data_IF_180369351144
#
_entry.id   IF_180369351144
#
_cell.length_a   1.000
_cell.length_b   1.000
_cell.length_c   1.000
_cell.angle_alpha   90.00
_cell.angle_beta   90.00
_cell.angle_gamma   90.00
#
_symmetry.space_group_name_H-M   'P 1'
#
loop_
_entity.id
_entity.type
_entity.pdbx_description
1 polymer ?
#
# COMPACT_ATOMS: atom_id res chain seq x y z
N UNK A 1 1.43 -4.58 -12.71
CA UNK A 1 2.45 -3.41 -12.90
C UNK A 1 3.05 -3.31 -11.40
N UNK A 2 3.83 -3.18 -11.05
CA UNK A 2 4.33 -2.74 -9.83
C UNK A 2 4.88 -1.47 -9.43
N UNK A 3 3.83 -0.79 -8.84
CA UNK A 3 4.03 0.48 -8.75
C UNK A 3 4.52 0.72 -7.32
N UNK A 4 6.05 1.73 -7.86
CA UNK A 4 6.62 1.57 -6.33
C UNK A 4 6.41 3.41 -5.81
N UNK A 5 5.97 4.03 -4.52
CA UNK A 5 5.74 5.09 -4.23
C UNK A 5 6.92 5.75 -4.32
N UNK A 6 7.00 6.97 -4.54
CA UNK A 6 7.68 7.78 -4.47
C UNK A 6 8.39 8.53 -3.22
N UNK A 7 8.44 8.46 -1.87
CA UNK A 7 9.21 8.15 -0.87
C UNK A 7 9.74 6.68 -0.44
N UNK A 8 9.01 5.57 -1.62
CA UNK A 8 9.66 4.72 -1.23
C UNK A 8 10.91 4.57 -1.97
N UNK A 9 10.69 4.83 -3.71
CA UNK A 9 11.62 4.97 -4.48
C UNK A 9 12.80 6.12 -3.98
N UNK A 10 12.50 6.57 -3.30
CA UNK A 10 13.72 8.02 -2.50
C UNK A 10 14.34 7.69 -1.60
N UNK A 11 13.66 7.13 -0.61
CA UNK A 11 13.89 7.01 0.77
C UNK A 11 14.25 5.35 1.36
N UNK A 12 13.71 4.28 0.75
CA UNK A 12 13.78 3.49 1.12
C UNK A 12 13.77 2.69 -0.03
N UNK A 13 14.77 2.35 -1.02
CA UNK A 13 14.75 1.71 -2.76
C UNK A 13 14.65 0.41 -1.93
N UNK A 14 15.54 -0.60 -1.34
CA UNK A 14 15.30 -1.64 -1.04
C UNK A 14 14.34 -1.96 -0.80
N UNK A 15 13.03 -1.44 -0.50
CA UNK A 15 11.43 -2.07 -0.56
C UNK A 15 10.99 -2.27 -1.34
N UNK A 16 11.39 -1.52 -2.56
CA UNK A 16 10.97 -1.52 -3.93
C UNK A 16 11.58 -2.85 -4.51
N UNK A 17 13.01 -2.87 -4.25
CA UNK A 17 13.91 -4.25 -4.62
C UNK A 17 13.07 -5.71 -4.18
N UNK A 18 13.20 -5.19 -3.09
CA UNK A 18 12.56 -6.77 -1.98
C UNK A 18 11.29 -7.31 -2.37
N UNK A 19 10.34 -6.01 -2.46
CA UNK A 19 8.62 -6.60 -3.37
C UNK A 19 9.09 -7.18 -4.82
N UNK A 20 10.08 -6.79 -5.73
CA UNK A 20 10.10 -7.67 -6.89
C UNK A 20 10.64 -8.38 -6.30
N UNK A 21 11.42 -9.09 -5.88
CA UNK A 21 11.88 -10.10 -5.57
C UNK A 21 10.93 -10.82 -5.49
N UNK A 22 10.03 -10.85 -4.11
CA UNK A 22 9.18 -11.77 -3.36
C UNK A 22 7.74 -11.96 -4.51
N UNK A 23 7.59 -10.86 -5.56
CA UNK A 23 6.50 -10.98 -6.18
C UNK A 23 6.95 -12.06 -7.32
N UNK A 24 8.12 -12.08 -8.14
CA UNK A 24 8.76 -12.48 -8.72
C UNK A 24 9.46 -14.21 -8.25
N UNK A 25 9.94 -14.33 -6.91
CA UNK A 25 9.57 -15.67 -6.52
C UNK A 25 8.57 -16.47 -6.30
N UNK A 26 7.51 -15.36 -6.19
CA UNK A 26 5.61 -16.84 -6.50
C UNK A 26 5.39 -17.16 -7.86
N UNK A 27 6.31 -16.66 -8.56
CA UNK A 27 6.04 -17.02 -10.43
C UNK A 27 5.32 -16.01 -11.25
N UNK A 28 5.01 -14.84 -10.46
CA UNK A 28 4.26 -13.94 -11.07
C UNK A 28 5.34 -12.60 -12.06
N UNK A 29 4.70 -12.89 -13.26
CA UNK A 29 5.29 -12.10 -14.03
C UNK A 29 4.75 -10.12 -13.57
N UNK A 30 6.28 -9.61 -13.15
CA UNK A 30 6.18 -8.18 -12.85
C UNK A 30 7.11 -7.40 -13.82
N UNK A 31 6.27 -6.68 -14.16
CA UNK A 31 6.71 -5.42 -14.74
C UNK A 31 6.76 -3.85 -13.89
N UNK A 32 8.27 -3.32 -13.71
CA UNK A 32 8.11 -2.29 -13.25
C UNK A 32 8.07 -0.84 -14.01
N UNK A 33 7.01 -0.16 -14.43
CA UNK A 33 7.30 1.02 -15.69
C UNK A 33 8.15 1.76 -15.30
N UNK A 34 9.06 2.37 -16.32
CA UNK A 34 9.88 3.61 -15.41
C UNK A 34 9.69 4.77 -15.72
N UNK A 35 8.27 4.82 -16.42
CA UNK A 35 7.88 6.28 -16.55
C UNK A 35 6.57 6.97 -15.36
N UNK A 36 6.53 5.91 -14.28
CA UNK A 36 6.00 6.17 -13.35
C UNK A 36 6.30 7.23 -12.31
N UNK A 37 5.20 7.62 -11.10
CA UNK A 37 5.16 9.18 -10.60
C UNK A 37 4.77 8.43 -9.68
N UNK A 38 4.78 9.60 -8.53
CA UNK A 38 3.86 9.76 -7.28
C UNK A 38 2.10 9.30 -7.23
N UNK A 39 1.41 8.90 -6.62
CA UNK A 39 0.25 8.74 -6.61
C UNK A 39 -1.21 10.02 -6.97
N UNK A 40 0.26 10.91 -6.46
CA UNK A 40 -0.64 12.41 -6.57
C UNK A 40 -1.71 12.97 -5.27
N UNK A 41 -1.71 11.56 -3.89
CA UNK A 41 -1.58 12.02 -2.65
C UNK A 41 -1.57 13.50 -1.60
N UNK A 42 -0.12 13.94 -1.91
CA UNK A 42 0.23 15.22 -0.94
C UNK A 42 -0.07 16.21 -1.79
N UNK A 43 -0.19 16.40 -3.30
CA UNK A 43 -0.47 17.39 -4.12
C UNK A 43 -2.24 17.53 -3.04
N UNK A 44 -3.00 16.29 -3.53
CA UNK A 44 -4.42 16.38 -3.29
C UNK A 44 -4.47 16.93 -1.85
N UNK A 45 -3.87 16.37 -0.67
CA UNK A 45 -4.06 16.46 0.25
C UNK A 45 -3.70 18.50 0.67
N UNK A 46 -2.80 19.04 -0.08
CA UNK A 46 -2.56 20.39 0.05
C UNK A 46 -3.00 21.06 -1.25
N UNK A 47 -4.11 20.79 -1.09
CA UNK A 47 -5.36 21.01 -2.27
C UNK A 47 -5.00 21.96 -3.73
N UNK A 48 -4.07 21.24 -4.32
CA UNK A 48 -3.25 21.50 -5.72
C UNK A 48 -4.23 20.07 -6.44
N UNK A 49 -5.67 19.85 -6.12
CA UNK A 49 -6.37 19.23 -7.31
C UNK A 49 -6.25 19.04 -8.89
N UNK A 50 -5.87 20.35 -9.50
CA UNK A 50 -5.88 20.12 -10.52
C UNK A 50 -4.13 18.89 -11.29
N UNK A 51 -2.94 19.25 -10.20
CA UNK A 51 -1.97 18.47 -10.15
C UNK A 51 -2.43 17.17 -10.01
N UNK A 52 -2.96 17.26 -8.93
CA UNK A 52 -3.39 15.42 -8.44
C UNK A 52 -4.29 14.77 -9.63
N UNK A 53 -5.10 15.57 -10.57
CA UNK A 53 -5.66 14.85 -11.75
C UNK A 53 -4.74 14.90 -12.48
N UNK A 54 -4.05 15.86 -12.98
CA UNK A 54 -3.21 15.21 -13.66
C UNK A 54 -2.33 14.27 -14.05
N UNK A 55 -1.84 13.66 -12.51
CA UNK A 55 -1.02 12.64 -11.92
C UNK A 55 -1.71 11.39 -11.97
N UNK A 56 -3.07 11.55 -11.76
CA UNK A 56 -4.13 10.48 -11.80
C UNK A 56 -4.53 10.12 -13.28
N UNK A 57 -4.41 10.51 -13.99
CA UNK A 57 -4.19 10.33 -15.76
C UNK A 57 -3.35 9.77 -16.18
N UNK A 58 -2.51 9.98 -15.89
CA UNK A 58 -0.80 9.73 -16.34
C UNK A 58 -0.61 8.19 -15.68
N UNK A 59 -0.76 7.79 -14.37
CA UNK A 59 -0.91 6.77 -13.63
C UNK A 59 -2.23 6.06 -14.37
N UNK A 60 -2.74 6.27 -14.54
CA UNK A 60 -4.02 5.32 -14.80
C UNK A 60 -3.50 4.69 -16.85
N UNK A 61 -3.07 5.81 -17.32
CA UNK A 61 -2.26 5.32 -19.01
C UNK A 61 -1.66 4.46 -18.68
N UNK A 62 -0.42 4.76 -17.71
CA UNK A 62 0.60 3.91 -17.55
C UNK A 62 0.35 2.61 -17.10
N UNK A 63 -0.47 2.37 -16.33
CA UNK A 63 -1.10 0.96 -15.49
C UNK A 63 -2.11 0.18 -15.99
N UNK A 64 -3.31 0.83 -16.96
CA UNK A 64 -4.24 0.43 -17.24
C UNK A 64 -4.07 -0.75 -18.14
N UNK A 65 -3.46 -1.21 -18.98
CA UNK A 65 -3.02 -2.65 -19.64
C UNK A 65 -2.95 -3.61 -18.21
N UNK A 66 -2.02 -3.70 -17.10
CA UNK A 66 -2.00 -4.66 -16.21
C UNK A 66 -3.06 -5.24 -15.51
N UNK A 67 -3.21 -6.49 -15.26
CA UNK A 67 -4.12 -7.05 -14.79
C UNK A 67 -4.36 -6.38 -13.48
N UNK A 68 -2.91 -6.46 -12.54
CA UNK A 68 -3.06 -6.24 -11.45
C UNK A 68 -1.92 -5.02 -11.14
N UNK A 69 -2.06 -3.69 -10.14
CA UNK A 69 -0.99 -3.06 -9.85
C UNK A 69 -0.84 -2.59 -8.45
N UNK A 70 0.13 -3.30 -7.90
CA UNK A 70 0.79 -4.03 -6.63
C UNK A 70 1.61 -2.28 -5.90
N UNK A 71 1.24 -2.39 -4.88
CA UNK A 71 2.47 -1.19 -4.21
C UNK A 71 2.62 -1.67 -2.79
N UNK A 72 3.86 -1.25 -2.30
CA UNK A 72 4.19 -1.41 -0.80
C UNK A 72 4.04 -0.20 -0.60
N UNK A 73 2.73 -0.01 -0.19
CA UNK A 73 2.36 1.70 0.48
C UNK A 73 0.83 1.38 0.61
N UNK A 74 0.45 0.95 1.87
CA UNK A 74 -1.12 0.75 1.88
C UNK A 74 -1.91 2.20 1.91
N UNK A 75 -1.50 3.22 2.26
CA UNK A 75 -1.69 4.85 1.67
C UNK A 75 -1.96 5.46 0.43
N UNK A 76 -0.41 5.09 -0.45
CA UNK A 76 -0.97 5.40 -2.03
C UNK A 76 -1.47 4.26 -2.42
N UNK A 77 -1.05 3.00 -2.35
CA UNK A 77 -2.89 1.96 -2.76
C UNK A 77 -3.80 2.57 -2.56
N UNK A 78 -4.48 2.79 -1.21
CA UNK A 78 -6.03 3.45 -0.67
C UNK A 78 -6.17 4.58 -1.49
N UNK A 79 -4.92 5.66 -1.64
CA UNK A 79 -5.05 6.68 -2.33
C UNK A 79 -6.18 6.49 -4.28
N UNK A 80 -4.78 6.21 -4.61
CA UNK A 80 -5.29 5.42 -6.16
C UNK A 80 -6.85 4.90 -6.27
N UNK A 81 -6.98 3.32 -5.22
CA UNK A 81 -7.97 3.25 -5.46
C UNK A 81 -9.41 3.78 -4.90
N UNK A 82 -8.98 4.43 -4.01
CA UNK A 82 -10.34 5.38 -3.68
C UNK A 82 -10.91 6.69 -4.08
N UNK A 83 -9.56 7.31 -4.20
CA UNK A 83 -9.37 9.28 -4.65
C UNK A 83 -9.27 9.38 -5.82
N UNK A 84 -8.45 8.51 -6.73
CA UNK A 84 -8.76 8.70 -8.23
C UNK A 84 -9.72 8.39 -8.71
N UNK A 85 -10.98 8.14 -8.60
CA UNK A 85 -12.27 8.05 -9.05
C UNK A 85 -12.55 9.34 -9.32
N UNK A 86 -12.72 9.80 -7.97
CA UNK A 86 -13.04 10.93 -7.51
C UNK A 86 -12.07 12.32 -8.71
N UNK A 87 -10.93 12.22 -8.74
CA UNK A 87 -10.14 13.06 -9.45
C UNK A 87 -10.98 12.96 -10.82
N UNK A 88 -10.96 11.83 -11.09
CA UNK A 88 -11.72 11.53 -13.00
C UNK A 88 -12.66 12.55 -13.22
N UNK A 89 -12.59 13.32 -14.10
CA UNK A 89 -13.52 14.74 -14.56
C UNK A 89 -13.68 14.02 -16.39
N UNK A 90 -14.74 14.46 -16.52
CA UNK A 90 -15.67 14.10 -17.70
C UNK A 90 -15.96 13.02 -18.33
N UNK A 91 -15.17 12.57 -19.53
CA UNK A 91 -15.30 11.33 -20.02
C UNK A 91 -14.14 10.09 -19.70
N UNK A 92 -13.39 10.81 -18.75
CA UNK A 92 -11.89 9.79 -18.22
C UNK A 92 -12.76 9.07 -17.07
N UNK A 93 -12.38 7.96 -17.28
CA UNK A 93 -13.10 6.61 -16.52
C UNK A 93 -11.45 6.24 -15.81
N UNK A 94 -11.29 5.73 -14.68
CA UNK A 94 -10.34 5.35 -14.04
C UNK A 94 -10.05 3.72 -13.70
N UNK A 95 -9.74 2.92 -14.91
CA UNK A 95 -9.33 2.18 -15.18
C UNK A 95 -8.89 0.91 -13.92
N UNK A 96 -7.83 2.14 -13.34
CA UNK A 96 -7.06 1.34 -12.55
C UNK A 96 -7.15 1.35 -11.53
N UNK A 97 -8.60 1.70 -10.58
CA UNK A 97 -8.39 1.85 -9.01
C UNK A 97 -8.55 1.00 -8.15
N UNK A 98 -9.93 -0.16 -9.14
CA UNK A 98 -10.21 -1.22 -8.87
C UNK A 98 -9.36 -2.22 -8.69
N UNK A 99 -8.39 -2.23 -10.03
CA UNK A 99 -6.99 -3.45 -9.62
C UNK A 99 -5.77 -3.02 -9.15
N UNK A 100 -5.74 -1.80 -8.59
CA UNK A 100 -4.62 -1.61 -7.40
C UNK A 100 -4.88 -1.98 -6.25
N UNK A 101 -3.89 -2.46 -5.85
CA UNK A 101 -3.63 -2.95 -4.32
C UNK A 101 -2.56 -2.95 -3.75
N UNK A 102 -2.68 -2.93 -2.14
CA UNK A 102 -1.83 -2.90 -1.38
C UNK A 102 -0.58 -4.65 -1.47
N UNK A 103 0.59 -4.64 -1.29
CA UNK A 103 1.34 -6.05 -1.81
C UNK A 103 0.82 -6.88 -0.81
N UNK A 104 0.02 -6.61 0.86
CA UNK A 104 -0.58 -7.18 1.36
C UNK A 104 -2.04 -7.64 1.17
N UNK A 105 -2.26 -7.01 0.91
CA UNK A 105 -3.91 -7.05 0.27
C UNK A 105 -3.68 -8.33 -1.28
N UNK A 106 -3.15 -8.21 -1.79
CA UNK A 106 -2.65 -8.55 -3.46
C UNK A 106 -1.98 -10.63 -3.09
N UNK A 107 -1.01 -10.08 -1.69
CA UNK A 107 -0.71 -11.71 -1.52
C UNK A 107 -1.79 -12.61 -0.93
N UNK A 108 -2.53 -11.43 0.17
CA UNK A 108 -3.37 -12.46 1.19
C UNK A 108 -4.81 -12.80 0.31
N UNK A 109 -4.86 -12.14 -0.78
CA UNK A 109 -6.55 -12.25 -1.06
C UNK A 109 -6.01 -12.91 -2.46
N UNK A 110 -5.40 -12.78 -3.38
CA UNK A 110 -5.03 -12.95 -5.22
C UNK A 110 -4.07 -14.22 -4.68
N UNK A 111 -2.87 -13.77 -4.25
CA UNK A 111 -1.79 -15.19 -4.58
C UNK A 111 -1.79 -16.20 -3.71
N UNK A 112 -2.29 -16.14 -2.27
CA UNK A 112 -2.37 -16.98 -1.80
C UNK A 112 -1.65 -17.92 -1.18
N UNK A 113 0.07 -17.34 -0.94
CA UNK A 113 0.87 -18.60 -1.01
C UNK A 113 0.63 -19.41 0.52
N UNK A 114 0.65 -20.85 0.62
CA UNK A 114 0.77 -21.56 1.40
C UNK A 114 1.99 -21.91 1.76
N UNK A 115 2.87 -21.25 1.29
CA UNK A 115 4.31 -21.42 1.84
C UNK A 115 5.15 -19.93 1.59
N UNK A 116 6.35 -19.53 2.33
CA UNK A 116 7.15 -18.54 2.10
C UNK A 116 8.83 -19.14 1.80
N UNK A 117 9.31 -19.43 1.11
CA UNK A 117 11.30 -19.35 1.54
C UNK A 117 11.47 -17.93 2.04
N UNK A 118 10.97 -17.59 2.72
CA UNK A 118 11.85 -17.13 3.74
C UNK A 118 12.24 -17.18 5.33
N UNK A 119 13.36 -17.01 6.05
CA UNK A 119 14.11 -17.11 7.34
C UNK A 119 14.04 -15.86 7.61
N UNK A 120 13.56 -15.23 9.16
CA UNK A 120 13.60 -14.16 9.66
C UNK A 120 13.41 -14.53 11.33
N UNK A 121 14.49 -15.20 12.33
CA UNK A 121 14.43 -15.47 13.22
C UNK A 121 14.54 -14.53 14.16
N UNK A 122 13.61 -13.33 14.15
CA UNK A 122 13.63 -12.44 14.82
C UNK A 122 12.26 -12.09 15.66
N UNK A 123 11.79 -11.43 16.86
CA UNK A 123 10.29 -10.94 17.65
C UNK A 123 10.10 -9.51 16.74
N UNK A 124 8.90 -9.69 16.69
CA UNK A 124 8.40 -8.82 15.30
C UNK A 124 7.15 -7.73 16.02
N UNK A 125 6.64 -7.22 16.01
CA UNK A 125 5.53 -6.25 16.27
C UNK A 125 4.48 -5.62 14.79
N UNK A 126 3.27 -6.02 14.52
CA UNK A 126 3.10 -4.95 13.78
C UNK A 126 2.06 -3.56 13.79
N UNK A 127 2.32 -2.73 13.57
CA UNK A 127 1.70 -1.64 13.65
C UNK A 127 0.62 -0.96 12.67
N UNK A 128 -0.86 -1.78 12.79
CA UNK A 128 -1.54 -1.05 11.49
C UNK A 128 -1.56 0.12 11.10
N UNK A 129 -1.16 0.05 9.95
CA UNK A 129 -1.29 1.91 9.70
C UNK A 129 -2.84 2.38 9.05
N UNK A 130 -3.65 3.24 9.50
CA UNK A 130 -4.57 3.82 9.40
C UNK A 130 -5.45 3.45 7.98
N UNK A 131 -4.59 4.15 6.78
CA UNK A 131 -5.03 3.41 5.85
C UNK A 131 -5.24 1.59 5.20
N UNK A 132 -4.34 1.10 6.10
CA UNK A 132 -3.93 -0.42 5.73
C UNK A 132 -5.61 -1.19 6.54
N UNK A 133 -6.08 -0.25 7.93
CA UNK A 133 -6.83 -0.74 8.99
C UNK A 133 -7.96 0.30 8.17
N UNK A 134 -8.77 1.00 8.01
CA UNK A 134 -9.98 1.76 7.60
C UNK A 134 -10.14 1.80 6.13
N UNK A 135 -9.10 1.87 5.25
CA UNK A 135 -9.60 1.95 4.07
C UNK A 135 -9.51 0.68 3.19
N UNK A 136 -7.93 -0.42 3.02
CA UNK A 136 -8.05 -1.16 2.40
C UNK A 136 -8.76 -2.35 3.30
N UNK A 137 -9.05 -3.01 4.55
CA UNK A 137 -9.02 -3.62 5.34
C UNK A 137 -8.21 -4.56 5.63
N UNK A 138 -7.19 -4.50 5.80
CA UNK A 138 -5.89 -5.29 6.22
C UNK A 138 -5.76 -6.22 6.92
N UNK A 139 -6.56 -5.24 8.44
CA UNK A 139 -6.76 -5.61 9.49
C UNK A 139 -8.51 -5.38 10.09
N UNK A 140 -8.88 -6.14 11.21
CA UNK A 140 -9.85 -5.58 12.15
C UNK A 140 -9.72 -4.53 13.01
N UNK A 141 -10.19 -2.79 12.40
CA UNK A 141 -10.26 -2.30 13.38
C UNK A 141 -10.87 -2.36 15.09
N UNK A 142 -10.06 -2.19 15.69
CA UNK A 142 -10.64 -2.19 17.71
C UNK A 142 -11.90 -1.64 17.52
N UNK A 143 -12.45 -0.40 17.03
CA UNK A 143 -13.66 0.34 17.31
C UNK A 143 -14.68 -0.49 16.65
N UNK A 144 -14.95 -1.48 15.44
CA UNK A 144 -15.68 -2.18 15.05
C UNK A 144 -16.52 -3.51 15.63
N UNK A 145 -15.91 -3.85 16.80
CA UNK A 145 -16.46 -4.69 17.26
C UNK A 145 -16.67 -6.53 16.03
N UNK A 146 -15.79 -6.36 15.55
CA UNK A 146 -15.84 -7.42 14.34
C UNK A 146 -15.29 -8.55 14.74
N UNK A 147 -15.12 -10.23 14.11
CA UNK A 147 -14.63 -11.00 14.35
C UNK A 147 -12.87 -10.23 14.17
N UNK A 148 -11.82 -10.74 14.80
CA UNK A 148 -10.53 -10.18 14.75
C UNK A 148 -9.54 -10.92 13.55
N UNK A 149 -9.13 -10.34 12.88
CA UNK A 149 -8.22 -10.45 11.64
C UNK A 149 -7.14 -9.85 11.27
N UNK A 150 -5.97 -10.11 10.90
CA UNK A 150 -5.26 -9.78 10.44
C UNK A 150 -3.78 -10.09 9.32
N UNK A 151 -4.22 -9.53 7.94
CA UNK A 151 -3.89 -10.13 6.84
C UNK A 151 -2.07 -10.04 6.99
N UNK A 152 -2.07 -9.44 7.60
CA UNK A 152 -0.23 -8.83 7.66
C UNK A 152 0.31 -10.11 8.86
N UNK A 153 -0.79 -10.08 9.92
CA UNK A 153 0.19 -10.87 10.70
C UNK A 153 -0.34 -13.05 9.99
N UNK A 154 -1.21 -12.96 9.24
CA UNK A 154 -1.32 -14.37 8.70
C UNK A 154 -0.27 -14.57 7.54
N UNK A 155 0.18 -13.47 6.47
CA UNK A 155 1.40 -13.91 5.96
C UNK A 155 2.59 -14.19 6.47
N UNK A 156 3.07 -13.45 7.86
CA UNK A 156 4.24 -13.23 8.71
C UNK A 156 4.46 -14.51 8.91
N UNK A 157 3.23 -15.24 9.52
CA UNK A 157 3.23 -16.68 9.72
C UNK A 157 3.98 -17.42 8.77
N UNK A 158 3.70 -17.35 7.47
CA UNK A 158 4.52 -18.24 6.50
C UNK A 158 6.10 -18.01 6.57
N UNK A 159 6.52 -16.92 7.70
CA UNK A 159 8.01 -16.66 7.42
C UNK A 159 8.74 -17.62 8.39
N UNK A 160 9.52 -18.37 8.65
CA UNK A 160 10.23 -19.28 9.25
C UNK A 160 11.09 -18.37 10.42
N UNK A 161 11.24 -18.99 11.48
CA UNK A 161 11.87 -18.56 12.71
C UNK A 161 11.42 -17.35 13.47
N UNK A 162 9.78 -16.44 12.36
CA UNK A 162 9.52 -15.70 13.19
C UNK A 162 8.70 -15.26 14.71
N UNK A 163 8.77 -14.99 15.52
CA UNK A 163 8.09 -14.18 16.56
C UNK A 163 6.94 -13.51 16.72
N UNK A 164 6.06 -13.54 16.27
CA UNK A 164 5.21 -12.21 16.53
C UNK A 164 4.80 -11.73 17.78
N UNK A 165 4.41 -10.40 18.47
CA UNK A 165 4.49 -9.68 19.46
C UNK A 165 3.35 -9.00 19.29
N UNK A 166 2.00 -8.94 19.47
CA UNK A 166 1.16 -8.11 19.25
C UNK A 166 1.69 -7.11 20.55
N UNK A 167 1.37 -5.94 19.66
CA UNK A 167 0.84 -4.23 20.78
C UNK A 167 -0.02 -4.33 21.71
N UNK A 168 0.02 -3.48 22.66
CA UNK A 168 -1.32 -3.29 23.63
C UNK A 168 -1.88 -2.90 22.75
N UNK A 169 -2.23 -1.79 21.87
CA UNK A 169 -2.85 -0.79 21.12
C UNK A 169 -2.12 -1.27 19.67
N UNK A 170 -3.10 -2.45 18.84
CA UNK A 170 -2.63 -2.92 17.94
C UNK A 170 -2.99 -1.42 16.41
N UNK A 171 -3.87 -0.57 16.82
CA UNK A 171 -4.47 0.53 15.82
C UNK A 171 -4.70 1.75 15.89
N UNK A 172 -3.77 2.40 17.36
CA UNK A 172 -3.77 3.51 17.61
C UNK A 172 -3.04 4.62 17.03
N UNK A 173 -3.37 5.38 16.43
CA UNK A 173 -2.71 6.38 15.71
C UNK A 173 -1.46 7.16 15.60
N UNK A 174 -0.20 7.00 15.00
CA UNK A 174 0.98 7.02 15.21
C UNK A 174 1.25 9.00 15.47
N UNK A 175 0.30 9.49 15.04
CA UNK A 175 0.17 10.43 15.04
C UNK A 175 1.12 11.33 13.68
N UNK A 176 1.08 10.32 13.02
CA UNK A 176 2.52 10.84 11.46
C UNK A 176 1.66 12.50 10.91
N UNK A 177 0.24 11.51 10.51
CA UNK A 177 -0.47 12.61 9.88
C UNK A 177 0.13 12.86 7.86
N UNK A 178 0.98 12.31 7.61
CA UNK A 178 1.56 12.29 6.09
C UNK A 178 1.92 13.85 6.52
N UNK A 179 1.41 14.71 5.79
CA UNK A 179 2.08 16.19 4.80
C UNK A 179 1.43 16.86 6.52
N UNK A 180 0.96 16.67 7.33
CA UNK A 180 0.53 17.37 8.54
C UNK A 180 2.50 17.25 9.48
N UNK A 181 2.80 16.05 9.33
CA UNK A 181 4.34 15.86 10.29
C UNK A 181 5.38 16.70 9.60
N UNK A 182 5.40 17.34 8.20
CA UNK A 182 5.72 18.28 7.40
C UNK A 182 5.66 19.97 7.94
N UNK A 183 4.23 19.85 8.24
CA UNK A 183 3.77 21.35 7.80
C UNK A 183 3.44 21.89 9.52
N UNK A 184 3.47 20.85 10.41
CA UNK A 184 3.33 20.94 12.32
C UNK A 184 3.99 19.99 13.22
N UNK A 185 5.12 19.88 12.52
CA UNK A 185 5.89 18.91 13.36
C UNK A 185 6.45 18.94 15.04
N UNK A 186 5.73 20.09 15.83
CA UNK A 186 5.58 20.38 16.78
C UNK A 186 4.17 19.41 17.50
N UNK A 187 3.34 19.08 16.58
CA UNK A 187 2.04 18.90 17.27
C UNK A 187 1.95 17.07 16.09
N UNK A 188 2.54 16.77 15.34
CA UNK A 188 2.82 15.23 14.73
C UNK A 188 3.30 14.50 16.01
#
# INVERSE_FOLDING_TARGET
>A
GLFIPCYVDALYPEVGVATYKLLTSLGLDVTYPLKQTCCGQPMANAGFEKMATDISRHFDDLFKEFDYVVAPSASCAAFVKFYHPRLAKGNHECLTSKKTMDVVEFLHDVVKPTSLKAHFPHIVSVHNSCHGVRELGLSSPSERQVPQFNKIIDLLKLVDGITIREPERKDECCGFGGMFSVEEPDVS
#
